data_IF_927466632143
#
_entry.id   IF_927466632143
#
_cell.length_a   1.000
_cell.length_b   1.000
_cell.length_c   1.000
_cell.angle_alpha   90.00
_cell.angle_beta   90.00
_cell.angle_gamma   90.00
#
_symmetry.space_group_name_H-M   'P 1'
#
loop_
_entity.id
_entity.type
_entity.pdbx_description
1 polymer ?
#
# COMPACT_ATOMS: atom_id res chain seq x y z
N UNK A 1 24.13 14.64 -15.87
CA UNK A 1 24.01 14.38 -14.25
C UNK A 1 22.86 13.09 -14.34
N UNK A 2 23.67 12.30 -13.22
CA UNK A 2 22.33 11.39 -12.38
C UNK A 2 21.40 11.63 -12.07
N UNK A 3 20.02 11.28 -12.13
CA UNK A 3 19.52 11.41 -11.25
C UNK A 3 19.36 11.44 -9.77
N UNK A 4 19.22 12.25 -9.09
CA UNK A 4 18.82 12.22 -7.78
C UNK A 4 18.09 11.14 -7.05
N UNK A 5 18.20 10.55 -5.81
CA UNK A 5 16.86 9.54 -4.84
C UNK A 5 15.55 10.29 -4.82
N UNK A 6 15.54 11.43 -5.14
CA UNK A 6 14.08 12.41 -4.99
C UNK A 6 13.87 12.15 -6.38
N UNK A 7 14.63 11.96 -7.63
CA UNK A 7 13.69 11.70 -8.79
C UNK A 7 12.88 10.65 -8.88
N UNK A 8 13.04 9.56 -8.16
CA UNK A 8 12.88 8.58 -8.18
C UNK A 8 11.78 7.84 -6.77
N UNK A 9 11.65 9.12 -6.12
CA UNK A 9 10.82 8.51 -4.64
C UNK A 9 9.08 8.97 -5.20
N UNK A 10 7.96 7.98 -5.06
CA UNK A 10 6.76 7.93 -5.50
C UNK A 10 5.86 8.94 -5.22
N UNK A 11 6.37 9.03 -3.61
CA UNK A 11 5.98 10.02 -2.96
C UNK A 11 5.66 11.14 -2.94
N UNK A 12 6.73 12.07 -3.91
CA UNK A 12 6.49 12.78 -4.42
C UNK A 12 5.60 13.30 -5.85
N UNK A 13 5.60 12.46 -6.43
CA UNK A 13 4.79 12.01 -7.58
C UNK A 13 3.02 11.67 -7.42
N UNK A 14 2.99 11.88 -6.42
CA UNK A 14 1.20 11.85 -6.17
C UNK A 14 0.45 12.45 -7.22
N UNK A 15 -0.44 11.49 -7.45
CA UNK A 15 -1.66 12.29 -8.71
C UNK A 15 -2.20 11.38 -9.41
N UNK A 16 -3.24 11.80 -10.08
CA UNK A 16 -3.89 11.46 -10.92
C UNK A 16 -3.88 9.64 -11.41
N UNK A 17 -4.78 8.51 -10.59
CA UNK A 17 -4.15 7.69 -10.77
C UNK A 17 -5.58 6.19 -10.62
N UNK A 18 -5.56 5.19 -11.30
CA UNK A 18 -6.62 4.08 -10.56
C UNK A 18 -6.93 3.70 -9.50
N UNK A 19 -7.69 3.32 -8.57
CA UNK A 19 -8.81 3.11 -7.26
C UNK A 19 -7.07 2.22 -6.88
N UNK A 20 -6.62 2.53 -5.76
CA UNK A 20 -5.69 2.03 -5.40
C UNK A 20 -5.53 1.22 -3.81
N UNK A 21 -5.14 -0.06 -3.72
CA UNK A 21 -4.70 -0.22 -1.99
C UNK A 21 -3.29 -0.55 -2.15
N UNK A 22 -3.04 0.25 -0.88
CA UNK A 22 -1.52 0.34 -0.20
C UNK A 22 -1.47 -0.70 1.10
N UNK A 23 -0.68 -2.34 0.55
CA UNK A 23 -0.72 -2.86 1.83
C UNK A 23 0.46 -2.90 2.34
N UNK A 24 0.61 -3.16 3.72
CA UNK A 24 2.04 -3.69 4.79
C UNK A 24 1.51 -4.75 5.65
N UNK A 25 3.06 -5.77 5.91
CA UNK A 25 2.65 -6.11 7.05
C UNK A 25 2.52 -5.44 8.64
N UNK A 26 1.29 -5.69 9.45
CA UNK A 26 1.41 -5.13 10.77
C UNK A 26 2.62 -5.27 11.67
N UNK A 27 3.00 -6.77 11.56
CA UNK A 27 4.23 -6.97 12.31
C UNK A 27 5.80 -6.68 11.55
N UNK A 28 5.71 -5.88 10.43
CA UNK A 28 6.83 -5.22 10.08
C UNK A 28 7.60 -4.24 10.39
N UNK A 29 8.89 -4.04 10.20
CA UNK A 29 9.61 -2.76 10.58
C UNK A 29 8.99 -1.97 10.83
N UNK A 30 9.44 -0.33 10.97
CA UNK A 30 9.18 0.38 11.28
C UNK A 30 9.03 1.21 10.27
N UNK A 31 9.88 1.17 9.25
CA UNK A 31 10.26 2.11 7.91
C UNK A 31 9.31 1.92 6.82
N UNK A 32 9.19 0.43 6.55
CA UNK A 32 8.28 -0.13 5.76
C UNK A 32 6.49 0.41 5.93
N UNK A 33 6.18 0.15 6.87
CA UNK A 33 4.82 0.80 7.77
C UNK A 33 4.61 2.08 7.95
N UNK A 34 5.73 3.35 7.90
CA UNK A 34 5.64 4.33 8.03
C UNK A 34 5.89 4.74 6.44
N UNK A 35 6.75 4.42 5.86
CA UNK A 35 5.88 4.26 4.45
C UNK A 35 4.94 4.17 3.60
N UNK A 36 3.95 3.77 3.98
CA UNK A 36 3.13 2.66 3.48
C UNK A 36 2.08 3.98 3.94
N UNK A 37 2.06 3.90 5.50
CA UNK A 37 0.94 5.55 6.01
C UNK A 37 1.33 6.57 5.24
N UNK A 38 2.73 7.03 5.04
CA UNK A 38 3.22 8.75 4.70
C UNK A 38 2.65 8.28 3.13
N UNK A 39 2.65 7.70 2.14
CA UNK A 39 1.93 7.57 0.76
C UNK A 39 0.68 7.49 0.42
N UNK A 40 0.09 6.61 1.61
CA UNK A 40 -1.55 6.53 1.49
C UNK A 40 -1.96 7.81 1.87
N UNK A 41 -1.47 8.61 2.84
CA UNK A 41 -1.97 10.17 3.77
C UNK A 41 -1.45 10.83 1.88
N UNK A 42 -0.21 10.68 1.37
CA UNK A 42 -0.44 11.46 0.26
C UNK A 42 -0.98 11.61 -0.87
N UNK A 43 -1.64 10.01 -0.87
CA UNK A 43 -2.94 9.76 -2.00
C UNK A 43 -4.17 10.48 -1.71
N UNK A 44 -4.35 10.51 -0.18
CA UNK A 44 -5.76 11.14 -0.04
C UNK A 44 -5.46 12.49 0.27
N UNK A 45 -4.35 13.20 0.32
CA UNK A 45 -3.92 14.73 0.23
C UNK A 45 -4.15 15.17 -0.81
N UNK A 46 -4.23 14.38 -2.15
CA UNK A 46 -4.27 14.63 -3.69
C UNK A 46 -5.46 14.28 -3.62
N UNK A 47 -7.00 13.75 -3.18
CA UNK A 47 -7.54 13.43 -3.41
C UNK A 47 -7.94 12.15 -3.98
N UNK A 48 -6.67 11.42 -4.25
CA UNK A 48 -6.86 10.09 -4.86
C UNK A 48 -7.81 8.72 -4.09
N UNK A 49 -8.35 8.06 -5.20
CA UNK A 49 -8.75 6.25 -4.36
C UNK A 49 -8.46 5.84 -4.23
N UNK A 50 -7.57 5.60 -2.39
CA UNK A 50 -6.33 4.45 -1.90
C UNK A 50 -7.27 4.43 -0.36
N UNK A 51 -7.10 2.96 -0.06
CA UNK A 51 -7.00 2.06 0.99
C UNK A 51 -5.92 1.68 1.46
N UNK A 52 -5.36 2.25 2.77
CA UNK A 52 -4.42 1.53 3.27
C UNK A 52 -4.78 0.17 4.06
N UNK A 53 -4.12 -0.79 3.96
CA UNK A 53 -4.42 -2.05 4.98
C UNK A 53 -3.32 -2.41 5.73
N UNK A 54 -3.15 -2.83 7.17
CA UNK A 54 -2.00 -3.10 7.90
C UNK A 54 -2.88 -4.27 8.02
N UNK A 55 -1.84 -5.60 7.54
CA UNK A 55 -2.61 -7.16 7.51
C UNK A 55 -1.73 -7.73 8.94
N UNK A 56 -2.22 -7.65 9.49
CA UNK A 56 -1.78 -8.16 11.47
C UNK A 56 -0.83 -9.25 11.22
N UNK A 57 0.23 -10.08 12.39
CA UNK A 57 1.01 -10.35 12.35
C UNK A 57 1.43 -10.89 11.20
N UNK A 58 1.49 -10.24 9.94
CA UNK A 58 2.32 -10.21 8.73
C UNK A 58 3.32 -9.42 8.53
N UNK A 59 4.61 -9.77 8.07
CA UNK A 59 5.87 -9.34 7.92
C UNK A 59 5.90 -9.19 6.13
N UNK A 60 7.46 -8.86 6.00
CA UNK A 60 7.41 -8.22 4.23
C UNK A 60 6.92 -9.64 3.45
N UNK A 61 7.27 -11.05 3.65
CA UNK A 61 6.56 -11.75 3.38
C UNK A 61 5.44 -12.59 3.08
N UNK A 62 5.06 -13.06 4.64
CA UNK A 62 3.92 -13.25 4.90
C UNK A 62 2.97 -12.70 4.48
N UNK A 63 3.08 -11.32 4.41
CA UNK A 63 1.65 -10.51 3.53
C UNK A 63 0.90 -11.26 1.83
N UNK A 64 1.95 -11.49 1.77
CA UNK A 64 1.73 -12.35 0.11
C UNK A 64 0.74 -14.03 0.46
N UNK A 65 0.58 -14.57 1.55
CA UNK A 65 0.13 -15.35 2.11
C UNK A 65 -1.17 -15.47 2.51
N UNK A 66 -1.25 -14.03 2.81
CA UNK A 66 -2.62 -13.59 3.34
C UNK A 66 -3.76 -13.44 1.89
N UNK A 67 -2.82 -12.94 1.01
CA UNK A 67 -3.55 -12.73 -0.53
C UNK A 67 -3.64 -13.88 -0.84
N UNK A 68 -3.16 -15.11 -0.56
CA UNK A 68 -3.40 -16.49 -1.02
C UNK A 68 -4.28 -17.47 -0.31
N UNK A 69 -5.23 -16.75 0.65
CA UNK A 69 -5.57 -17.02 1.69
C UNK A 69 -7.32 -16.31 0.94
N UNK A 70 -8.36 -17.69 0.85
CA UNK A 70 -9.48 -17.71 0.63
C UNK A 70 -10.37 -16.64 1.45
N UNK A 71 -9.81 -16.43 3.20
CA UNK A 71 -9.84 -15.40 3.85
C UNK A 71 -9.43 -14.27 4.42
N UNK A 72 -8.31 -14.10 3.29
CA UNK A 72 -7.14 -13.03 3.64
C UNK A 72 -7.95 -11.67 3.39
N UNK A 73 -7.13 -10.91 4.10
CA UNK A 73 -7.67 -9.33 4.03
C UNK A 73 -7.17 -8.87 3.02
N UNK A 74 -6.34 -9.48 2.13
CA UNK A 74 -6.02 -8.58 0.52
C UNK A 74 -6.76 -8.86 -0.42
N UNK A 75 -7.01 -10.33 0.21
CA UNK A 75 -8.07 -11.05 -1.13
C UNK A 75 -9.54 -10.01 -1.09
N UNK A 76 -9.70 -9.70 0.13
CA UNK A 76 -11.17 -9.30 -0.03
C UNK A 76 -10.91 -7.62 -0.26
N UNK A 77 -10.05 -6.96 0.08
CA UNK A 77 -9.59 -6.14 -0.31
C UNK A 77 -9.49 -6.00 -1.75
N UNK A 78 -8.58 -6.75 -2.45
CA UNK A 78 -8.73 -7.10 -4.12
C UNK A 78 -9.96 -6.84 -4.58
N UNK A 79 -10.74 -7.91 -3.87
CA UNK A 79 -12.68 -8.22 -4.57
C UNK A 79 -13.12 -6.70 -4.35
N UNK A 80 -13.14 -6.23 -3.81
CA UNK A 80 -14.20 -5.22 -3.83
C UNK A 80 -13.33 -3.81 -4.42
N UNK A 81 -12.22 -3.78 -4.42
CA UNK A 81 -11.50 -2.93 -6.11
C UNK A 81 -12.23 -3.67 -7.00
N UNK A 82 -12.31 -4.49 -7.48
CA UNK A 82 -12.74 -5.27 -8.59
C UNK A 82 -14.51 -4.97 -8.98
N UNK A 83 -15.05 -4.64 -7.57
CA UNK A 83 -16.44 -4.62 -7.52
C UNK A 83 -17.28 -6.59 -7.54
N UNK A 84 -16.41 -6.85 -6.91
CA UNK A 84 -17.13 -8.34 -6.50
C UNK A 84 -17.14 -8.56 -5.04
#
# INVERSE_FOLDING_TARGET
>A
MNPTSRSYSPLRYVGNGAPTVVAVGGAELPVPVRHSDDYAAACVAAGEPVELVHVPDCTHFSVLDDLARPDGRLLQALSTLMGR
#
